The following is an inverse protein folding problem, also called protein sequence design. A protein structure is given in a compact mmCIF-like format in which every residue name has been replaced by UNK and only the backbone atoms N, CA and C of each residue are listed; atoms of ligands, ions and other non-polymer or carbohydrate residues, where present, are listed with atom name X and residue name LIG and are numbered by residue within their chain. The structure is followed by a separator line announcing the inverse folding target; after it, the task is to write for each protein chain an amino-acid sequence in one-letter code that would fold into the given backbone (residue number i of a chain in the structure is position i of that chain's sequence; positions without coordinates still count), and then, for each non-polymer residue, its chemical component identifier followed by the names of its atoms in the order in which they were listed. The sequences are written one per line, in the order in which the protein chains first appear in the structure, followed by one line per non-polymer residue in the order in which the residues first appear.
data_IF_779545502190
#
_entry.id   IF_779545502190
#
_cell.length_a   1.000
_cell.length_b   1.000
_cell.length_c   1.000
_cell.angle_alpha   90.00
_cell.angle_beta   90.00
_cell.angle_gamma   90.00
#
_symmetry.space_group_name_H-M   'P 1'
#
loop_
_entity.id
_entity.type
_entity.pdbx_description
1 polymer ?
#
# COMPACT_ATOMS: atom_id res chain seq x y z
N UNK A 1 -30.05 -0.81 63.88
CA UNK A 1 -28.49 -0.35 63.57
C UNK A 1 -28.50 -0.03 62.02
N UNK A 2 -27.54 1.69 61.52
CA UNK A 2 -27.42 2.02 60.67
C UNK A 2 -25.87 1.98 60.21
N UNK A 3 -25.74 0.85 59.55
CA UNK A 3 -24.19 0.85 58.91
C UNK A 3 -23.91 2.16 57.87
N UNK A 4 -23.18 2.73 58.33
CA UNK A 4 -22.43 4.07 57.84
C UNK A 4 -21.50 3.40 56.64
N UNK A 5 -21.79 3.32 55.62
CA UNK A 5 -20.75 2.84 54.74
C UNK A 5 -19.71 4.10 54.78
N UNK A 6 -18.48 3.75 54.71
CA UNK A 6 -17.08 4.66 54.78
C UNK A 6 -17.09 4.76 53.31
N UNK A 7 -17.50 6.25 53.11
CA UNK A 7 -17.04 6.59 51.15
C UNK A 7 -15.32 6.51 51.14
N UNK A 8 -15.04 6.96 49.96
CA UNK A 8 -14.10 6.47 49.44
C UNK A 8 -12.79 8.16 49.75
N UNK A 9 -11.80 7.64 50.14
CA UNK A 9 -10.60 8.26 50.58
C UNK A 9 -10.00 9.11 49.47
N UNK A 10 -9.32 10.08 49.78
CA UNK A 10 -8.49 10.51 48.88
C UNK A 10 -7.19 10.21 48.60
N UNK A 11 -6.96 9.21 50.36
CA UNK A 11 -5.53 8.67 50.02
C UNK A 11 -6.04 7.52 49.08
N UNK A 12 -7.04 6.68 49.17
CA UNK A 12 -7.17 5.34 48.54
C UNK A 12 -6.99 5.96 47.16
N UNK A 13 -8.09 7.02 46.97
CA UNK A 13 -7.30 7.32 44.98
C UNK A 13 -6.03 7.78 44.88
N UNK A 14 -5.47 8.58 45.44
CA UNK A 14 -4.14 8.77 45.27
C UNK A 14 -3.33 7.45 44.84
N UNK A 15 -3.00 6.90 45.87
CA UNK A 15 -2.33 5.04 45.42
C UNK A 15 -3.11 4.64 43.91
N UNK A 16 -3.80 4.79 43.96
CA UNK A 16 -4.60 3.87 42.67
C UNK A 16 -4.14 4.68 41.37
N UNK A 17 -3.96 5.99 41.72
CA UNK A 17 -3.51 6.57 40.08
C UNK A 17 -2.27 6.54 40.00
N UNK A 18 -1.45 6.79 41.39
CA UNK A 18 0.27 6.53 41.23
C UNK A 18 0.77 5.13 40.83
N UNK A 19 -0.22 3.75 41.23
CA UNK A 19 0.05 2.42 40.23
C UNK A 19 0.00 2.50 38.64
N UNK A 20 -1.69 3.08 38.62
CA UNK A 20 -1.93 3.63 37.24
C UNK A 20 -0.54 4.01 36.56
N UNK A 21 -0.23 5.20 36.60
CA UNK A 21 0.78 5.92 36.25
C UNK A 21 1.86 5.19 35.63
N UNK A 22 2.30 4.65 36.80
CA UNK A 22 3.40 3.24 36.76
C UNK A 22 3.22 2.98 35.11
N UNK A 23 2.21 1.63 35.26
CA UNK A 23 1.73 0.99 34.74
C UNK A 23 1.46 1.67 33.30
N UNK A 24 1.27 2.83 33.02
CA UNK A 24 1.15 3.21 32.08
C UNK A 24 2.62 3.76 31.26
N UNK A 25 3.49 4.22 31.96
CA UNK A 25 4.68 4.42 31.86
C UNK A 25 5.53 3.33 31.20
N UNK A 26 5.67 2.13 31.50
CA UNK A 26 5.95 1.15 31.09
C UNK A 26 5.62 0.43 29.66
N UNK A 27 3.99 0.78 29.37
CA UNK A 27 2.90 0.38 28.37
C UNK A 27 3.06 1.08 27.45
N UNK A 28 3.57 2.14 27.34
CA UNK A 28 3.40 3.12 26.07
C UNK A 28 4.58 3.08 25.08
N UNK A 29 5.75 3.06 25.54
CA UNK A 29 6.94 2.59 24.37
C UNK A 29 6.53 0.90 23.84
N UNK A 30 6.06 0.38 24.14
CA UNK A 30 5.77 -1.26 23.89
C UNK A 30 4.22 -0.92 22.99
N UNK A 31 3.59 -0.40 23.12
CA UNK A 31 2.35 0.00 22.61
C UNK A 31 2.90 0.71 21.24
N UNK A 32 3.43 1.81 20.97
CA UNK A 32 3.60 2.54 20.41
C UNK A 32 4.89 1.34 19.26
N UNK A 33 5.69 0.76 19.87
CA UNK A 33 6.12 -0.19 18.37
C UNK A 33 4.65 -1.03 18.13
N UNK A 34 4.55 -1.65 18.82
CA UNK A 34 3.60 -2.19 18.03
C UNK A 34 2.14 -1.82 16.87
N UNK A 35 1.85 -0.78 17.58
CA UNK A 35 1.17 -0.35 16.68
C UNK A 35 2.27 0.05 15.18
N UNK A 36 2.94 0.65 15.45
CA UNK A 36 3.92 0.90 13.81
C UNK A 36 3.99 -0.58 13.13
N UNK A 37 4.43 -1.67 14.22
CA UNK A 37 4.48 -2.97 13.70
C UNK A 37 3.01 -3.44 12.93
N UNK A 38 1.82 -2.81 13.22
CA UNK A 38 0.34 -3.42 12.81
C UNK A 38 0.13 -2.29 11.08
N UNK A 39 0.70 -1.22 11.19
CA UNK A 39 0.46 -0.97 10.29
C UNK A 39 1.58 -1.15 9.26
N UNK A 40 2.38 -1.31 9.31
CA UNK A 40 3.34 -2.27 8.60
C UNK A 40 2.74 -3.56 8.00
N UNK A 41 2.59 -4.36 8.77
CA UNK A 41 1.94 -5.38 8.66
C UNK A 41 0.60 -5.18 7.87
N UNK A 42 -0.26 -4.55 8.03
CA UNK A 42 -1.49 -4.07 7.31
C UNK A 42 -0.97 -3.30 5.91
N UNK A 43 -0.15 -2.85 5.71
CA UNK A 43 0.45 -2.41 4.10
C UNK A 43 0.98 -3.44 2.93
N UNK A 44 1.70 -4.32 4.05
CA UNK A 44 2.46 -5.73 3.49
C UNK A 44 0.97 -6.67 3.00
N UNK A 45 0.09 -6.71 3.70
CA UNK A 45 -1.14 -7.31 3.58
C UNK A 45 -1.90 -6.90 1.81
N UNK A 46 -2.03 -5.90 1.96
CA UNK A 46 -2.34 -4.87 1.18
C UNK A 46 -1.69 -5.15 -0.23
N UNK A 47 -0.56 -4.94 -0.27
CA UNK A 47 0.27 -5.09 -1.31
C UNK A 47 0.09 -6.66 -2.08
N UNK A 48 0.52 -7.70 -0.78
CA UNK A 48 -0.37 -9.31 -1.00
C UNK A 48 -1.80 -9.13 -1.57
N UNK A 49 -2.84 -9.23 -1.60
CA UNK A 49 -3.86 -8.55 -2.28
C UNK A 49 -4.06 -8.02 -3.62
N UNK A 50 -3.34 -7.04 -3.54
CA UNK A 50 -2.92 -6.11 -5.28
C UNK A 50 -2.16 -7.18 -5.62
N UNK A 51 -1.09 -7.58 -5.37
CA UNK A 51 -0.36 -9.09 -6.13
C UNK A 51 -1.50 -9.81 -6.66
N UNK A 52 -2.64 -10.03 -5.83
CA UNK A 52 -3.40 -11.70 -6.74
C UNK A 52 -4.31 -11.21 -7.40
N UNK A 53 -4.48 -9.83 -7.38
CA UNK A 53 -5.82 -9.06 -8.04
C UNK A 53 -4.44 -9.26 -9.55
N UNK A 54 -3.68 -8.76 -9.54
CA UNK A 54 -2.66 -8.37 -10.63
C UNK A 54 -2.55 -9.37 -11.44
N UNK A 55 -1.93 -10.83 -10.73
CA UNK A 55 -1.80 -12.25 -11.17
C UNK A 55 -3.02 -13.02 -11.79
N UNK A 56 -4.53 -12.15 -11.39
CA UNK A 56 -5.52 -12.53 -12.15
C UNK A 56 -5.71 -12.22 -13.30
N UNK A 57 -5.14 -10.82 -13.57
CA UNK A 57 -5.15 -10.33 -14.95
C UNK A 57 -4.56 -10.36 -15.83
N UNK A 58 -3.25 -11.08 -15.38
CA UNK A 58 -2.20 -11.90 -15.91
C UNK A 58 -2.28 -13.33 -16.64
N UNK A 59 -3.10 -13.77 -16.03
CA UNK A 59 -3.62 -15.43 -16.43
C UNK A 59 -4.58 -15.69 -17.27
N UNK A 60 -5.45 -14.45 -17.16
CA UNK A 60 -6.84 -14.34 -17.58
C UNK A 60 -6.21 -13.68 -19.00
N UNK A 61 -5.28 -12.84 -19.24
CA UNK A 61 -4.89 -12.37 -20.21
C UNK A 61 -5.10 -10.75 -20.82
N UNK A 62 -6.19 -10.07 -20.18
CA UNK A 62 -6.56 -8.85 -19.76
C UNK A 62 -5.91 -7.79 -19.77
N UNK A 63 -4.39 -8.09 -19.46
CA UNK A 63 -3.71 -7.26 -18.85
C UNK A 63 -3.06 -6.40 -20.40
N UNK A 64 -3.56 -6.76 -21.86
CA UNK A 64 -3.30 -5.91 -22.80
C UNK A 64 -4.06 -4.67 -23.12
N UNK A 65 -4.66 -4.56 -22.35
CA UNK A 65 -5.97 -3.49 -23.43
C UNK A 65 -5.11 -2.08 -23.47
N UNK A 66 -5.28 -1.67 -24.40
CA UNK A 66 -5.10 -0.16 -25.11
C UNK A 66 -5.52 1.29 -24.16
N UNK A 67 -5.03 2.28 -23.38
CA UNK A 67 -5.62 3.13 -23.14
C UNK A 67 -6.66 4.03 -24.10
N UNK A 68 -6.50 3.54 -25.40
CA UNK A 68 -7.42 4.03 -26.81
C UNK A 68 -8.28 2.82 -26.58
N UNK A 69 -8.51 1.71 -26.50
CA UNK A 69 -9.52 0.69 -26.23
C UNK A 69 -10.69 0.60 -25.27
N UNK A 70 -9.83 1.11 -24.04
CA UNK A 70 -10.83 1.47 -22.42
C UNK A 70 -11.10 2.60 -23.33
N UNK A 71 -11.15 4.00 -23.60
CA UNK A 71 -11.42 5.26 -23.86
C UNK A 71 -12.61 5.24 -24.21
N UNK A 72 -13.01 3.65 -25.27
CA UNK A 72 -14.30 3.39 -26.27
C UNK A 72 -15.05 2.42 -25.23
N UNK A 73 -14.77 2.02 -23.97
CA UNK A 73 -15.46 1.15 -23.16
C UNK A 73 -16.46 2.28 -22.83
N UNK A 74 -18.21 1.58 -22.95
CA UNK A 74 -19.51 2.82 -23.23
C UNK A 74 -19.91 2.60 -22.02
N UNK A 75 -19.77 1.48 -21.61
CA UNK A 75 -20.15 1.03 -19.94
C UNK A 75 -19.17 2.27 -18.74
N UNK A 76 -19.79 3.14 -18.31
CA UNK A 76 -19.48 3.94 -17.16
C UNK A 76 -18.64 3.43 -16.07
N UNK A 77 -19.50 2.19 -15.63
CA UNK A 77 -18.51 1.37 -14.72
C UNK A 77 -17.55 0.72 -15.11
N UNK A 78 -17.20 0.38 -15.79
CA UNK A 78 -15.89 -0.41 -16.14
C UNK A 78 -14.93 0.32 -17.27
N UNK A 79 -15.40 1.65 -17.98
CA UNK A 79 -14.11 2.38 -18.75
C UNK A 79 -12.91 2.94 -17.95
N UNK A 80 -13.10 2.77 -16.42
CA UNK A 80 -11.59 3.30 -15.84
C UNK A 80 -11.31 2.04 -14.71
N UNK A 81 -11.61 0.55 -15.47
CA UNK A 81 -11.35 -0.61 -14.75
C UNK A 81 -10.52 -1.26 -15.38
N UNK A 82 -9.16 -1.38 -14.64
CA UNK A 82 -8.83 -2.66 -16.13
C UNK A 82 -6.97 -1.87 -15.64
N UNK A 83 -6.35 -2.07 -16.52
CA UNK A 83 -4.89 -2.01 -16.41
C UNK A 83 -4.25 -1.03 -17.84
N UNK A 84 -3.70 0.57 -17.79
CA UNK A 84 -3.56 0.96 -18.98
C UNK A 84 -2.26 0.62 -19.23
N UNK A 85 -1.69 0.75 -20.37
CA UNK A 85 -0.42 -0.02 -20.97
C UNK A 85 -0.22 1.17 -21.45
N UNK A 86 1.45 1.47 -21.19
CA UNK A 86 2.55 2.45 -22.05
C UNK A 86 3.08 1.41 -22.88
N UNK A 87 3.20 2.33 -23.74
CA UNK A 87 3.83 1.74 -24.97
C UNK A 87 5.34 2.73 -25.42
N UNK A 88 6.12 1.98 -24.40
CA UNK A 88 7.76 2.48 -24.61
C UNK A 88 7.95 1.76 -25.89
N UNK A 89 8.47 3.07 -26.86
CA UNK A 89 9.00 2.62 -28.46
C UNK A 89 10.34 2.19 -28.47
N UNK A 90 11.02 1.63 -27.38
CA UNK A 90 12.12 0.74 -27.90
C UNK A 90 12.46 -0.53 -27.10
N UNK A 91 12.52 -1.43 -28.23
CA UNK A 91 12.48 -2.91 -27.74
C UNK A 91 10.78 -3.86 -27.42
N UNK A 92 11.57 -4.96 -27.47
CA UNK A 92 11.05 -6.55 -27.52
C UNK A 92 10.06 -6.44 -25.93
N UNK A 93 10.93 -5.63 -24.77
CA UNK A 93 10.91 -5.91 -23.43
C UNK A 93 9.79 -4.64 -23.00
N UNK A 94 9.15 -3.35 -23.78
CA UNK A 94 9.20 -2.28 -23.41
C UNK A 94 7.69 -1.58 -23.03
N UNK A 95 6.62 -3.27 -22.74
CA UNK A 95 5.42 -2.82 -22.70
C UNK A 95 4.81 -3.46 -21.05
N UNK A 96 4.91 -2.54 -20.35
CA UNK A 96 4.05 -2.91 -18.96
C UNK A 96 2.43 -2.44 -19.14
N UNK A 97 1.66 -3.30 -18.23
CA UNK A 97 0.36 -3.03 -17.90
C UNK A 97 0.21 -2.70 -16.30
N UNK A 98 -0.06 -1.31 -16.42
CA UNK A 98 -0.25 -0.72 -14.76
C UNK A 98 -1.24 -0.17 -14.31
N UNK A 99 -1.72 -0.13 -13.00
CA UNK A 99 -2.50 0.57 -12.36
C UNK A 99 -2.09 0.58 -11.35
N UNK A 100 -4.16 1.01 -10.38
CA UNK A 100 -3.73 1.85 -9.09
C UNK A 100 -4.94 0.63 -8.63
N UNK A 101 -4.29 -0.34 -7.38
CA UNK A 101 -5.46 -0.94 -6.54
C UNK A 101 -5.88 -0.68 -5.86
N UNK A 102 -7.85 -0.92 -5.87
CA UNK A 102 -8.62 -0.10 -4.87
C UNK A 102 -8.71 -1.61 -3.73
N UNK A 103 -8.73 -1.81 -2.50
CA UNK A 103 -8.53 -2.71 -1.98
C UNK A 103 -10.33 -2.86 -1.35
N UNK A 104 -11.06 -1.59 -1.40
CA UNK A 104 -11.97 -1.70 -1.13
C UNK A 104 -13.57 -3.21 -1.83
N UNK A 105 -12.40 -3.04 -2.80
CA UNK A 105 -13.37 -3.80 -3.91
C UNK A 105 -12.65 -4.85 -4.83
N UNK A 106 -11.34 -4.88 -4.65
CA UNK A 106 -10.51 -5.59 -5.15
C UNK A 106 -10.17 -5.12 -6.74
N UNK A 107 -10.58 -4.23 -6.85
CA UNK A 107 -10.59 -3.76 -8.20
C UNK A 107 -9.50 -3.54 -8.57
N UNK A 108 -8.62 -3.22 -10.22
CA UNK A 108 -7.61 -2.36 -10.57
C UNK A 108 -8.10 -0.85 -11.62
N UNK A 109 -7.75 0.00 -11.19
CA UNK A 109 -8.24 1.41 -11.91
C UNK A 109 -6.76 1.85 -12.79
N UNK A 110 -7.29 2.06 -14.06
CA UNK A 110 -6.14 2.61 -15.05
C UNK A 110 -5.11 3.48 -14.56
N UNK A 111 -5.21 4.49 -13.77
CA UNK A 111 -4.61 5.34 -12.87
C UNK A 111 -4.96 5.71 -11.54
N UNK A 112 -4.43 6.15 -10.87
CA UNK A 112 -4.39 6.57 -9.69
C UNK A 112 -5.50 7.24 -9.14
N UNK A 113 -5.50 8.39 -10.16
CA UNK A 113 -6.75 9.44 -9.93
C UNK A 113 -7.96 9.07 -11.00
N UNK A 114 -8.28 8.21 -11.34
CA UNK A 114 -9.46 7.56 -11.39
C UNK A 114 -10.01 5.83 -10.12
N UNK A 115 -8.82 6.45 -9.39
CA UNK A 115 -9.83 5.75 -7.49
C UNK A 115 -10.60 6.32 -7.63
N UNK A 116 -12.01 5.74 -6.82
CA UNK A 116 -13.18 6.43 -6.28
C UNK A 116 -12.93 7.17 -5.29
N UNK A 117 -13.40 8.23 -5.32
CA UNK A 117 -12.51 9.21 -3.75
C UNK A 117 -12.53 8.65 -2.88
N UNK A 118 -12.05 8.86 -1.85
CA UNK A 118 -12.10 8.48 -0.32
C UNK A 118 -12.64 9.54 0.09
N UNK A 119 -12.86 9.77 1.54
CA UNK A 119 -13.96 10.37 2.66
C UNK A 119 -13.53 11.97 2.31
N UNK A 120 -14.67 12.67 1.89
CA UNK A 120 -15.21 14.13 1.25
C UNK A 120 -14.49 14.74 0.09
N UNK A 121 -14.92 13.48 -0.66
CA UNK A 121 -14.21 13.86 -1.78
C UNK A 121 -12.39 14.24 -2.44
N UNK A 122 -11.92 13.47 -1.22
CA UNK A 122 -10.63 14.03 -1.64
C UNK A 122 -9.96 12.43 -2.34
N UNK A 123 -8.60 12.60 -2.59
CA UNK A 123 -7.95 11.26 -3.00
C UNK A 123 -7.86 10.43 -2.26
N UNK A 124 -8.22 9.30 -2.82
CA UNK A 124 -8.20 7.83 -2.18
C UNK A 124 -6.76 7.76 -1.64
N UNK A 125 -6.84 7.34 -0.31
CA UNK A 125 -5.44 6.73 0.12
C UNK A 125 -5.75 5.95 1.60
N UNK A 126 -4.32 4.95 1.44
CA UNK A 126 -4.53 3.76 2.20
C UNK A 126 -3.33 3.24 3.11
N UNK A 127 -2.50 3.74 2.58
CA UNK A 127 -1.29 3.31 3.15
C UNK A 127 -1.45 3.50 4.63
N UNK A 128 -0.55 2.92 5.49
CA UNK A 128 -0.65 3.43 7.16
C UNK A 128 0.67 3.60 7.54
N UNK A 129 2.10 2.97 7.03
CA UNK A 129 3.01 2.88 7.93
C UNK A 129 3.35 4.57 7.55
N UNK A 130 4.71 5.00 8.60
CA UNK A 130 4.89 6.36 8.96
C UNK A 130 6.46 6.23 9.06
N UNK A 131 6.91 7.42 9.21
CA UNK A 131 8.85 7.48 9.02
C UNK A 131 8.96 6.74 10.59
N UNK A 132 8.46 5.86 11.02
CA UNK A 132 8.98 5.18 12.28
C UNK A 132 8.88 3.71 12.02
N UNK A 133 9.97 2.87 12.23
CA UNK A 133 10.63 1.87 11.87
C UNK A 133 9.58 0.76 13.38
N UNK A 134 9.10 0.38 12.71
CA UNK A 134 8.23 -1.20 13.15
C UNK A 134 8.81 -2.15 13.52
N UNK A 135 10.13 -2.47 12.27
CA UNK A 135 11.32 -3.84 12.76
C UNK A 135 10.89 -4.68 11.20
N UNK A 136 9.62 -4.46 10.77
CA UNK A 136 9.45 -5.44 9.50
C UNK A 136 10.18 -5.59 8.49
N UNK A 137 10.36 -6.41 8.27
CA UNK A 137 11.38 -6.56 6.63
C UNK A 137 10.50 -7.49 5.87
N UNK A 138 10.31 -7.32 4.30
CA UNK A 138 9.51 -7.95 3.65
C UNK A 138 10.48 -8.06 2.22
N UNK A 139 11.47 -9.41 2.37
CA UNK A 139 12.22 -9.65 0.81
C UNK A 139 11.82 -9.51 -0.34
N UNK A 140 12.52 -9.46 -1.31
CA UNK A 140 11.92 -9.24 -2.85
C UNK A 140 12.34 -9.65 -3.48
N UNK A 141 12.36 -10.04 -5.24
CA UNK A 141 13.09 -10.08 -6.08
C UNK A 141 12.97 -8.92 -6.67
N UNK A 142 13.30 -7.95 -5.95
CA UNK A 142 13.65 -6.86 -6.23
C UNK A 142 15.13 -6.48 -6.60
N UNK A 143 15.86 -5.22 -6.94
CA UNK A 143 17.14 -4.90 -7.51
C UNK A 143 17.41 -4.55 -5.79
N UNK A 144 16.52 -4.12 -5.03
CA UNK A 144 16.90 -3.74 -3.65
C UNK A 144 16.81 -4.64 -2.25
N UNK A 145 16.08 -5.47 -2.56
CA UNK A 145 16.34 -6.84 -2.21
C UNK A 145 14.93 -6.87 -1.25
N UNK A 146 14.18 -5.75 -0.66
CA UNK A 146 13.00 -5.59 -0.22
C UNK A 146 11.97 -4.90 -1.04
N UNK A 147 10.69 -5.20 -0.38
CA UNK A 147 9.35 -4.92 -1.05
C UNK A 147 9.18 -3.46 -0.56
N UNK A 148 9.29 -3.11 0.73
CA UNK A 148 8.49 -2.53 1.27
C UNK A 148 9.63 -1.89 2.40
N UNK A 149 9.70 -0.32 2.71
CA UNK A 149 11.03 0.39 3.32
C UNK A 149 10.16 0.73 4.85
N UNK A 150 10.61 0.57 5.92
CA UNK A 150 9.43 1.03 7.47
C UNK A 150 10.04 2.19 7.68
N UNK A 151 10.87 2.92 6.90
CA UNK A 151 11.49 4.35 7.50
C UNK A 151 10.80 5.28 6.37
N UNK A 152 9.93 4.94 5.72
CA UNK A 152 9.04 6.04 5.07
C UNK A 152 7.56 6.07 4.68
N UNK A 153 7.30 7.30 4.85
CA UNK A 153 5.80 7.64 5.15
C UNK A 153 5.09 7.20 4.09
N UNK A 154 4.50 6.41 4.66
CA UNK A 154 3.16 5.53 3.76
C UNK A 154 1.71 6.43 3.76
N UNK A 155 1.09 6.88 4.45
CA UNK A 155 -0.26 7.93 4.82
C UNK A 155 -1.31 8.86 3.88
N UNK A 156 -0.14 9.19 2.76
CA UNK A 156 -0.56 9.63 1.14
C UNK A 156 -0.54 8.99 0.06
N UNK A 157 -0.40 7.68 0.48
CA UNK A 157 0.24 6.42 -0.29
C UNK A 157 -0.75 5.66 -0.78
N UNK A 158 -0.90 5.16 -2.66
CA UNK A 158 -1.77 3.78 -2.49
C UNK A 158 -0.91 2.87 -3.30
N UNK A 159 -1.46 1.77 -3.38
CA UNK A 159 -0.51 0.80 -4.07
C UNK A 159 -0.91 0.73 -5.44
N UNK A 160 -0.16 0.19 -6.52
CA UNK A 160 0.46 0.07 -7.56
C UNK A 160 0.48 -1.07 -8.03
N UNK A 161 0.29 -1.60 -8.94
CA UNK A 161 0.83 -2.90 -10.01
C UNK A 161 0.88 -2.37 -11.06
N UNK A 162 2.40 -3.31 -11.65
CA UNK A 162 2.42 -3.33 -13.28
C UNK A 162 2.53 -4.66 -13.60
N UNK A 163 2.50 -5.04 -14.64
CA UNK A 163 2.85 -6.45 -15.19
C UNK A 163 3.80 -6.22 -16.60
N UNK A 164 4.64 -7.05 -16.59
CA UNK A 164 5.84 -7.00 -17.39
C UNK A 164 5.83 -8.85 -18.28
N UNK A 165 4.34 -8.55 -18.71
CA UNK A 165 4.62 -10.11 -19.08
C UNK A 165 5.44 -10.10 -20.45
N UNK A 166 6.10 -9.35 -21.46
CA UNK A 166 7.17 -9.06 -22.14
C UNK A 166 8.50 -9.08 -22.20
N UNK A 167 9.13 -8.90 -20.47
CA UNK A 167 10.02 -8.39 -19.90
C UNK A 167 10.92 -10.28 -20.30
N UNK A 168 12.65 -10.34 -20.08
CA UNK A 168 13.23 -11.36 -20.68
C UNK A 168 12.37 -12.09 -19.68
N UNK A 169 11.81 -11.77 -18.69
CA UNK A 169 11.71 -12.91 -17.77
C UNK A 169 10.10 -11.67 -16.93
N UNK A 170 8.94 -12.94 -17.49
CA UNK A 170 7.48 -11.92 -17.34
C UNK A 170 7.91 -11.79 -15.37
N UNK A 171 7.15 -10.92 -15.15
CA UNK A 171 7.51 -10.70 -13.55
C UNK A 171 6.17 -9.49 -13.25
N UNK A 172 5.53 -9.84 -12.32
CA UNK A 172 4.69 -8.71 -12.16
C UNK A 172 5.12 -8.28 -10.08
N UNK A 173 4.88 -6.36 -10.59
CA UNK A 173 5.59 -5.64 -9.76
C UNK A 173 4.50 -4.86 -8.98
N UNK A 174 4.50 -5.02 -7.71
CA UNK A 174 3.30 -4.07 -6.50
C UNK A 174 4.05 -3.19 -5.75
N UNK A 175 3.89 -2.13 -5.85
CA UNK A 175 4.49 -1.05 -5.26
C UNK A 175 3.59 0.37 -4.65
N UNK A 176 4.25 1.07 -3.86
CA UNK A 176 3.34 2.22 -3.35
C UNK A 176 3.77 3.57 -4.33
N UNK A 177 3.18 4.21 -3.67
CA UNK A 177 3.02 5.71 -4.89
C UNK A 177 2.39 6.27 -4.20
N UNK A 178 2.74 7.53 -3.79
CA UNK A 178 2.49 9.32 -2.56
C UNK A 178 1.60 10.11 -3.88
N UNK A 179 0.21 10.27 -3.30
CA UNK A 179 -0.82 10.90 -3.92
C UNK A 179 0.06 12.54 -3.78
N UNK A 180 0.56 12.87 -3.23
CA UNK A 180 1.31 14.45 -2.96
C UNK A 180 1.91 14.64 -3.99
N UNK A 181 2.43 13.90 -4.75
CA UNK A 181 3.73 13.95 -5.63
C UNK A 181 2.95 14.09 -7.34
N UNK A 182 3.22 15.32 -8.23
CA UNK A 182 2.43 14.91 -9.57
C UNK A 182 3.32 14.49 -10.48
N UNK A 183 4.47 13.95 -9.88
CA UNK A 183 5.38 13.49 -11.13
C UNK A 183 5.33 11.42 -10.94
N UNK A 184 5.47 10.76 -12.71
CA UNK A 184 5.88 9.24 -12.57
C UNK A 184 6.40 8.98 -11.76
N UNK A 185 7.42 9.50 -11.26
CA UNK A 185 8.12 8.97 -10.60
C UNK A 185 8.41 8.52 -8.83
N UNK A 186 6.99 9.12 -8.64
CA UNK A 186 6.64 9.25 -7.28
C UNK A 186 6.38 7.90 -6.26
N UNK A 187 7.71 7.34 -6.17
CA UNK A 187 7.80 5.27 -6.17
C UNK A 187 7.66 5.96 -4.87
N UNK A 188 7.21 5.25 -3.66
CA UNK A 188 7.56 5.23 -2.43
C UNK A 188 9.18 4.09 -2.15
N UNK A 189 9.82 4.04 -1.29
CA UNK A 189 11.45 3.19 -1.13
C UNK A 189 11.97 4.04 -2.59
N UNK A 190 11.63 4.91 -3.79
CA UNK A 190 12.73 5.21 -4.32
C UNK A 190 12.59 4.62 -6.17
N UNK A 191 13.20 5.37 -6.99
CA UNK A 191 12.91 4.75 -8.22
C UNK A 191 14.14 4.10 -8.74
N UNK A 192 14.35 2.79 -9.40
CA UNK A 192 15.13 2.17 -9.97
C UNK A 192 16.11 3.38 -10.68
N UNK A 193 17.91 2.41 -10.59
CA UNK A 193 18.68 3.36 -11.25
C UNK A 193 18.36 3.24 -12.60
N UNK A 194 18.46 1.87 -13.48
CA UNK A 194 18.71 1.44 -14.39
C UNK A 194 16.93 1.46 -15.43
N UNK A 195 16.05 1.72 -14.62
CA UNK A 195 15.05 1.46 -15.13
C UNK A 195 14.13 2.56 -14.80
N UNK A 196 12.81 2.82 -15.43
CA UNK A 196 11.60 3.63 -15.16
C UNK A 196 10.80 3.03 -14.20
N UNK A 197 11.49 2.42 -13.55
CA UNK A 197 10.59 1.61 -11.91
C UNK A 197 11.09 1.98 -10.80
N UNK A 198 10.01 1.22 -10.23
CA UNK A 198 9.88 1.06 -8.54
C UNK A 198 11.91 0.46 -7.79
N UNK A 199 12.05 1.23 -6.80
CA UNK A 199 13.29 0.80 -6.34
C UNK A 199 12.86 -0.67 -5.64
N UNK A 200 11.56 -0.36 -4.59
CA UNK A 200 11.31 -0.97 -3.89
C UNK A 200 10.10 -1.85 -4.63
N UNK A 201 10.02 -2.93 -4.51
CA UNK A 201 8.51 -3.29 -5.06
C UNK A 201 8.42 -4.77 -4.71
N UNK A 202 7.24 -5.75 -3.88
CA UNK A 202 6.90 -6.70 -3.84
C UNK A 202 7.20 -7.38 -5.67
N UNK A 203 7.89 -8.21 -6.20
CA UNK A 203 8.59 -8.84 -7.37
C UNK A 203 7.80 -10.36 -7.54
N UNK A 204 6.90 -10.93 -8.10
CA UNK A 204 6.52 -12.05 -8.43
C UNK A 204 6.37 -12.51 -9.88
N UNK A 205 7.04 -13.46 -10.14
CA UNK A 205 7.20 -14.53 -11.25
C UNK A 205 5.84 -15.28 -11.06
N UNK A 206 4.97 -15.22 -12.41
CA UNK A 206 3.92 -16.23 -12.65
C UNK A 206 5.21 -17.13 -13.33
N UNK A 207 4.21 -18.19 -12.54
CA UNK A 207 4.67 -19.61 -13.89
C UNK A 207 3.16 -19.92 -14.78
#
# INVERSE_FOLDING_TARGET
MKYVKKGFTVAELLIVCAIVGILVAISLPILNVQLEKSREAHDIALMRTAAAAAMEYYYIGDYVKYSADLDNETDPEKKNIGLSVDRMSTGPESWNAYGAYDPRTGKIYRTRDLLPPGKNGKRYVYGKGTKVDGGTRVPSGSESGEAYQSTEDYRNAVVMVSIYAKAATPHIDVYWKDNTKSTNSNYIGGKASNINGPQRCLRLYPN
#
